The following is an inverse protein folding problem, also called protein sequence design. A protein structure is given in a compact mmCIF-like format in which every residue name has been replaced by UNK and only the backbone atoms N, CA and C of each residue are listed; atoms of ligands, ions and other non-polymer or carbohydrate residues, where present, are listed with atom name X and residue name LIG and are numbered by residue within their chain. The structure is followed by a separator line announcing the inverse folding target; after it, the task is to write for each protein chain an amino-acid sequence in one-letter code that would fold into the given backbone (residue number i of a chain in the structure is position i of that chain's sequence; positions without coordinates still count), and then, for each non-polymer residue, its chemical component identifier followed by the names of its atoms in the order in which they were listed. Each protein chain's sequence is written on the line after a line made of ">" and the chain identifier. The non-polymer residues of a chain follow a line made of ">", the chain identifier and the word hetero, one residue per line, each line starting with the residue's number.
data_IF_468704703658
#
_entry.id   IF_468704703658
#
_cell.length_a   1.000
_cell.length_b   1.000
_cell.length_c   1.000
_cell.angle_alpha   90.00
_cell.angle_beta   90.00
_cell.angle_gamma   90.00
#
_symmetry.space_group_name_H-M   'P 1'
#
loop_
_entity.id
_entity.type
_entity.pdbx_description
1 polymer ?
#
# COMPACT_ATOMS: atom_id res chain seq x y z
N UNK A 1 0.86 -56.70 0.35
CA UNK A 1 0.40 -55.26 0.40
C UNK A 1 0.02 -55.26 -1.42
N UNK A 2 -1.45 -54.92 -1.85
CA UNK A 2 -1.87 -55.08 -2.78
C UNK A 2 -1.40 -54.13 -3.95
N UNK A 3 -0.93 -54.90 -5.09
CA UNK A 3 -0.05 -53.49 -6.60
C UNK A 3 -1.11 -52.82 -6.48
N UNK A 4 -2.69 -52.95 -6.74
CA UNK A 4 -3.67 -51.78 -6.60
C UNK A 4 -3.38 -50.66 -5.38
N UNK A 5 -3.14 -50.58 -4.08
CA UNK A 5 -2.78 -49.52 -3.05
C UNK A 5 -1.63 -48.80 -3.88
N UNK A 6 -0.69 -49.50 -4.22
CA UNK A 6 0.58 -48.42 -5.04
C UNK A 6 0.04 -48.21 -5.87
N UNK A 7 -0.75 -48.37 -6.44
CA UNK A 7 -1.05 -47.67 -7.69
C UNK A 7 -1.52 -46.30 -7.06
N UNK A 8 -2.76 -46.93 -5.87
CA UNK A 8 -3.78 -45.48 -5.67
C UNK A 8 -2.87 -44.45 -4.62
N UNK A 9 -2.14 -44.81 -3.81
CA UNK A 9 -0.92 -43.68 -3.21
C UNK A 9 -0.23 -43.11 -4.26
N UNK A 10 0.06 -43.83 -5.81
CA UNK A 10 1.27 -42.77 -6.51
C UNK A 10 0.38 -41.84 -7.07
N UNK A 11 -0.72 -42.16 -7.48
CA UNK A 11 -2.40 -41.33 -8.12
C UNK A 11 -2.45 -40.12 -7.47
N UNK A 12 -2.73 -40.27 -6.04
CA UNK A 12 -2.71 -39.54 -5.36
C UNK A 12 -1.85 -38.39 -4.59
N UNK A 13 -0.15 -39.19 -4.72
CA UNK A 13 0.75 -38.35 -5.12
C UNK A 13 0.91 -37.45 -5.94
N UNK A 14 0.75 -37.87 -7.37
CA UNK A 14 0.60 -37.06 -8.88
C UNK A 14 -0.15 -36.06 -8.72
N UNK A 15 -1.77 -36.56 -8.30
CA UNK A 15 -2.70 -35.40 -8.33
C UNK A 15 -2.46 -34.12 -7.10
N UNK A 16 -1.90 -34.58 -5.85
CA UNK A 16 -1.49 -33.90 -5.32
C UNK A 16 -0.93 -32.51 -5.86
N UNK A 17 0.52 -33.34 -6.18
CA UNK A 17 1.36 -32.05 -7.12
C UNK A 17 0.70 -30.97 -8.04
N UNK A 18 0.29 -32.00 -9.22
CA UNK A 18 -0.48 -30.73 -9.88
C UNK A 18 -1.35 -29.71 -9.29
N UNK A 19 -2.40 -30.17 -7.91
CA UNK A 19 -2.95 -28.94 -7.42
C UNK A 19 -2.19 -27.80 -6.82
N UNK A 20 -0.87 -28.57 -6.07
CA UNK A 20 -0.13 -27.84 -5.28
C UNK A 20 0.80 -26.49 -6.39
N UNK A 21 1.21 -27.09 -7.74
CA UNK A 21 1.54 -26.55 -8.68
C UNK A 21 0.32 -25.03 -9.35
N UNK A 22 -0.41 -25.94 -9.19
CA UNK A 22 -1.62 -24.28 -9.87
C UNK A 22 -1.71 -24.05 -8.80
N UNK A 23 -1.93 -23.90 -7.23
CA UNK A 23 -2.09 -23.43 -6.40
C UNK A 23 -0.88 -21.86 -6.03
N UNK A 24 0.42 -22.44 -6.40
CA UNK A 24 1.59 -21.64 -6.84
C UNK A 24 1.52 -20.64 -7.24
N UNK A 25 1.19 -21.62 -8.34
CA UNK A 25 0.79 -20.75 -10.11
C UNK A 25 0.10 -19.47 -9.91
N UNK A 26 -1.14 -19.57 -9.58
CA UNK A 26 -2.13 -18.65 -8.78
C UNK A 26 -1.63 -17.75 -8.03
N UNK A 27 -1.16 -17.97 -6.59
CA UNK A 27 -0.58 -17.07 -6.26
C UNK A 27 0.45 -16.12 -6.36
N UNK A 28 1.27 -16.80 -7.59
CA UNK A 28 2.12 -15.48 -8.29
C UNK A 28 1.36 -14.81 -9.11
N UNK A 29 0.87 -14.94 -9.88
CA UNK A 29 -0.16 -14.69 -10.40
C UNK A 29 -1.07 -13.47 -9.92
N UNK A 30 -1.42 -13.41 -8.70
CA UNK A 30 -2.00 -12.34 -7.78
C UNK A 30 -1.29 -11.57 -7.23
N UNK A 31 -0.07 -11.62 -6.98
CA UNK A 31 0.99 -11.18 -6.39
C UNK A 31 1.76 -10.18 -7.92
N UNK A 32 1.97 -10.11 -8.61
CA UNK A 32 1.97 -9.60 -10.24
C UNK A 32 0.99 -8.83 -10.84
N UNK A 33 -0.12 -9.31 -10.65
CA UNK A 33 -1.10 -7.79 -10.85
C UNK A 33 -1.65 -6.59 -9.44
N UNK A 34 -1.24 -7.10 -8.68
CA UNK A 34 -0.99 -6.45 -7.21
C UNK A 34 -0.18 -5.25 -7.70
N UNK A 35 0.87 -5.29 -8.38
CA UNK A 35 2.10 -4.65 -8.54
C UNK A 35 2.13 -3.50 -9.85
N UNK A 36 1.22 -3.44 -10.45
CA UNK A 36 0.55 -2.76 -12.13
C UNK A 36 0.17 -2.03 -11.35
N UNK A 37 -0.68 -1.18 -10.85
CA UNK A 37 -1.86 -0.39 -11.20
C UNK A 37 -1.98 0.33 -9.52
N UNK A 38 -1.29 0.08 -8.34
CA UNK A 38 -1.21 1.17 -7.58
C UNK A 38 -1.04 2.92 -8.06
N UNK A 39 -2.39 3.33 -7.54
CA UNK A 39 -2.08 5.27 -7.43
C UNK A 39 -1.38 5.61 -6.33
N UNK A 40 -0.57 7.24 -6.30
CA UNK A 40 0.21 7.37 -5.83
C UNK A 40 -0.48 9.09 -5.40
N UNK A 41 -1.02 9.22 -3.95
CA UNK A 41 -1.53 10.56 -3.42
C UNK A 41 -1.12 11.30 -2.45
N UNK A 42 -0.49 12.69 -3.26
CA UNK A 42 0.04 13.35 -2.42
C UNK A 42 -1.20 14.08 -1.47
N UNK A 43 -0.33 13.78 -0.03
CA UNK A 43 -1.10 14.45 1.17
C UNK A 43 -0.14 15.51 1.60
N UNK A 44 -0.88 17.14 1.17
CA UNK A 44 -0.18 18.10 1.94
C UNK A 44 -1.64 18.62 3.06
N UNK A 45 -0.74 18.96 3.87
CA UNK A 45 -0.95 19.24 5.43
C UNK A 45 -0.77 20.29 5.84
N UNK A 46 -0.59 20.74 6.99
CA UNK A 46 -0.72 22.05 7.86
C UNK A 46 -1.47 21.37 9.14
N UNK A 47 -0.69 21.72 10.21
CA UNK A 47 -1.17 21.28 11.97
C UNK A 47 -0.73 22.72 12.64
N UNK A 48 -1.58 22.31 13.77
CA UNK A 48 -1.04 23.41 14.57
C UNK A 48 -0.15 22.73 15.93
N UNK A 49 0.27 23.28 16.72
CA UNK A 49 1.31 22.86 17.69
C UNK A 49 1.06 21.84 18.54
N UNK A 50 -0.23 21.21 18.94
CA UNK A 50 -0.81 20.01 19.23
C UNK A 50 -0.70 18.92 18.60
N UNK A 51 -0.44 19.36 16.97
CA UNK A 51 -0.40 18.07 16.72
C UNK A 51 1.07 17.25 16.34
N UNK A 52 2.23 18.55 16.66
CA UNK A 52 3.83 18.44 16.41
C UNK A 52 4.13 17.71 18.29
N UNK A 53 2.99 18.35 19.08
CA UNK A 53 3.41 17.78 20.00
C UNK A 53 2.85 16.35 20.45
N UNK A 54 2.16 16.08 19.93
CA UNK A 54 1.65 14.53 20.18
C UNK A 54 2.44 13.60 19.23
N UNK A 55 2.90 14.32 17.87
CA UNK A 55 4.16 13.40 17.20
C UNK A 55 5.43 13.52 17.96
N UNK A 56 5.98 14.24 18.52
CA UNK A 56 7.10 14.21 19.11
C UNK A 56 7.40 13.16 19.93
N UNK A 57 6.39 12.72 20.61
CA UNK A 57 6.01 11.80 21.17
C UNK A 57 5.69 10.25 21.36
N UNK A 58 5.56 10.45 19.98
CA UNK A 58 5.57 8.98 19.15
C UNK A 58 6.76 8.47 18.88
N UNK A 59 7.38 7.11 18.94
CA UNK A 59 8.32 6.32 18.12
C UNK A 59 7.76 6.40 16.56
N UNK A 60 9.17 6.31 15.08
CA UNK A 60 8.96 6.17 14.13
C UNK A 60 7.91 4.81 14.01
N UNK A 61 8.30 3.79 14.45
CA UNK A 61 7.24 2.23 14.38
C UNK A 61 5.94 2.66 14.72
N UNK A 62 5.31 3.46 16.11
CA UNK A 62 4.35 3.87 15.84
C UNK A 62 3.69 5.07 14.72
N UNK A 63 4.62 5.76 14.02
CA UNK A 63 4.06 6.41 13.01
C UNK A 63 3.58 5.99 11.60
N UNK A 64 4.78 5.22 11.80
CA UNK A 64 4.31 3.48 10.44
C UNK A 64 3.04 3.39 10.78
N UNK A 65 3.16 2.75 11.80
CA UNK A 65 2.07 1.99 12.11
C UNK A 65 0.34 2.73 11.96
N UNK A 66 0.56 3.99 11.81
CA UNK A 66 -0.52 4.64 11.46
C UNK A 66 -1.19 4.58 9.87
N UNK A 67 -0.27 4.22 9.02
CA UNK A 67 -1.06 4.20 7.52
C UNK A 67 -1.36 2.64 7.43
N UNK A 68 -2.88 2.43 7.11
CA UNK A 68 -3.94 1.67 7.06
C UNK A 68 -3.23 0.05 6.13
N UNK A 69 -3.34 -0.67 6.34
CA UNK A 69 -2.93 -2.57 5.57
C UNK A 69 -3.65 -1.38 4.35
N UNK A 70 -2.68 -1.92 2.91
CA UNK A 70 -3.17 -1.88 1.59
C UNK A 70 -2.32 -0.35 1.06
N UNK A 71 -2.07 0.17 2.27
CA UNK A 71 -1.55 1.30 1.80
C UNK A 71 0.08 1.64 2.15
N UNK A 72 1.11 2.19 1.83
CA UNK A 72 2.61 2.24 1.68
C UNK A 72 2.79 3.76 2.06
N UNK A 73 3.71 4.52 2.86
CA UNK A 73 3.77 5.44 2.88
C UNK A 73 5.27 5.55 1.98
N UNK A 74 5.46 6.45 0.99
CA UNK A 74 7.01 6.10 0.20
C UNK A 74 7.69 7.64 0.35
N UNK A 75 7.18 8.32 1.18
CA UNK A 75 7.62 9.31 1.75
C UNK A 75 7.06 10.67 2.85
N UNK A 76 7.68 11.03 3.80
CA UNK A 76 7.42 12.37 4.48
C UNK A 76 8.09 13.41 4.48
N UNK A 77 7.49 14.39 4.75
CA UNK A 77 8.61 15.74 4.69
C UNK A 77 7.71 16.32 5.66
N UNK A 78 8.66 17.18 6.73
CA UNK A 78 8.30 18.12 7.71
C UNK A 78 8.78 19.18 7.57
N UNK A 79 8.22 20.77 7.04
CA UNK A 79 8.69 22.14 7.28
C UNK A 79 8.11 22.24 8.78
N UNK A 80 8.85 22.23 9.75
CA UNK A 80 8.98 22.58 11.18
C UNK A 80 8.72 23.92 11.75
N UNK A 81 9.12 24.70 10.77
CA UNK A 81 9.33 26.39 10.45
C UNK A 81 7.79 26.76 10.70
N UNK A 82 7.25 26.00 9.65
CA UNK A 82 5.32 26.60 9.01
C UNK A 82 4.43 25.55 10.07
N UNK A 83 5.19 24.09 10.69
CA UNK A 83 3.79 23.34 11.05
C UNK A 83 3.54 22.56 9.68
N UNK A 84 3.83 22.59 8.31
CA UNK A 84 3.41 21.94 7.48
C UNK A 84 4.04 20.81 6.77
N UNK A 85 4.16 20.18 6.00
CA UNK A 85 4.54 19.00 5.09
C UNK A 85 3.65 18.27 4.45
N UNK A 86 4.68 17.48 3.72
CA UNK A 86 3.83 16.37 2.75
C UNK A 86 3.72 14.84 3.00
N UNK A 87 2.98 14.32 2.34
CA UNK A 87 2.73 12.92 2.50
C UNK A 87 2.60 11.95 1.08
N UNK A 88 3.40 11.64 0.54
CA UNK A 88 3.24 10.29 -0.18
C UNK A 88 2.55 8.89 0.24
N UNK A 89 1.45 8.69 -0.31
CA UNK A 89 0.91 7.28 0.16
C UNK A 89 0.58 6.58 -1.40
N UNK A 90 1.43 5.58 -1.67
CA UNK A 90 0.58 4.39 -2.39
C UNK A 90 0.04 3.45 -2.14
N UNK A 91 -1.52 3.41 -2.71
CA UNK A 91 -2.68 2.60 -2.30
C UNK A 91 -3.35 2.13 -3.78
N UNK A 92 -3.77 1.41 -4.50
CA UNK A 92 -5.22 1.06 -5.11
C UNK A 92 -6.52 1.58 -4.46
N UNK A 93 -6.69 2.06 -2.97
CA UNK A 93 -7.61 1.91 -2.70
C UNK A 93 -7.48 3.92 -2.30
N UNK A 94 -7.88 4.79 -2.50
CA UNK A 94 -8.41 5.90 -2.04
C UNK A 94 -8.81 6.29 -0.86
N UNK A 95 -9.77 5.47 -0.28
CA UNK A 95 -10.36 5.63 1.00
C UNK A 95 -9.17 5.44 1.90
N UNK A 96 -7.96 4.31 1.68
CA UNK A 96 -7.30 4.00 2.56
C UNK A 96 -5.77 5.84 2.82
N UNK A 97 -5.69 6.57 1.58
CA UNK A 97 -5.27 7.63 2.02
C UNK A 97 -6.37 8.72 3.17
N UNK A 98 -7.87 8.42 2.98
CA UNK A 98 -8.45 9.18 3.59
C UNK A 98 -8.56 8.94 5.40
N UNK A 99 -8.51 7.39 5.52
CA UNK A 99 -8.54 6.40 6.78
C UNK A 99 -6.86 7.46 7.62
N UNK A 100 -6.31 7.21 6.80
CA UNK A 100 -4.65 8.01 7.41
C UNK A 100 -4.53 9.42 7.80
N UNK A 101 -5.60 10.13 6.75
CA UNK A 101 -5.61 11.35 7.34
C UNK A 101 -6.82 11.85 8.49
N UNK A 102 -7.45 10.69 8.71
CA UNK A 102 -8.31 11.27 9.58
C UNK A 102 -8.38 11.47 10.95
N UNK A 103 -7.66 10.48 11.55
CA UNK A 103 -7.57 10.73 12.96
C UNK A 103 -6.92 12.16 13.69
N UNK A 104 -6.26 12.97 12.31
CA UNK A 104 -5.51 14.08 12.81
C UNK A 104 -7.05 15.28 12.40
N UNK A 105 -7.43 15.04 11.66
CA UNK A 105 -8.18 16.44 10.98
C UNK A 105 -8.69 17.21 12.30
N UNK A 106 -8.48 17.11 13.50
CA UNK A 106 -8.68 18.32 14.63
C UNK A 106 -7.89 18.93 14.80
N UNK A 107 -6.60 18.77 14.59
CA UNK A 107 -5.52 19.76 14.57
C UNK A 107 -4.52 20.01 13.52
N UNK A 108 -5.12 19.50 12.22
CA UNK A 108 -4.37 19.17 10.93
C UNK A 108 -5.37 19.62 9.93
N UNK A 109 -5.19 20.77 9.16
CA UNK A 109 -5.54 20.30 7.41
C UNK A 109 -5.02 19.94 6.83
N UNK A 110 -5.64 19.13 5.61
CA UNK A 110 -4.68 18.40 4.97
C UNK A 110 -5.42 18.16 3.51
N UNK A 111 -5.46 18.33 2.25
CA UNK A 111 -5.05 18.16 1.21
C UNK A 111 -5.31 16.45 0.74
N UNK A 112 -5.89 16.06 0.23
CA UNK A 112 -5.53 14.59 -0.77
C UNK A 112 -5.85 14.56 -2.24
N UNK A 113 -4.63 14.86 -3.06
CA UNK A 113 -4.37 14.79 -4.63
C UNK A 113 -3.80 13.54 -5.31
N UNK A 114 -4.68 12.97 -6.24
CA UNK A 114 -4.02 11.96 -6.84
C UNK A 114 -2.55 12.86 -7.64
N UNK A 115 -1.75 12.03 -8.14
CA UNK A 115 -0.03 12.75 -8.01
C UNK A 115 0.17 11.60 -9.12
N UNK A 116 1.22 11.74 -10.42
CA UNK A 116 1.14 10.50 -10.81
C UNK A 116 3.33 10.74 -11.44
N UNK A 117 3.81 10.05 -11.56
CA UNK A 117 5.53 10.00 -12.30
C UNK A 117 5.39 10.40 -13.26
N UNK A 118 6.32 10.77 -13.88
CA UNK A 118 7.16 11.49 -15.66
C UNK A 118 6.07 10.68 -16.77
N UNK A 119 6.71 9.28 -16.41
CA UNK A 119 6.12 8.26 -17.74
C UNK A 119 5.02 7.98 -17.30
N UNK A 120 3.64 8.20 -16.17
CA UNK A 120 2.60 8.04 -16.78
C UNK A 120 1.53 9.05 -16.74
N UNK A 121 2.37 10.73 -16.68
CA UNK A 121 2.01 11.66 -17.53
C UNK A 121 2.33 12.11 -18.62
N UNK A 122 3.30 11.60 -19.00
CA UNK A 122 3.70 11.23 -20.77
C UNK A 122 2.76 10.24 -21.54
N UNK A 123 1.88 9.66 -21.11
CA UNK A 123 1.28 8.50 -20.85
C UNK A 123 -0.10 9.31 -21.28
N UNK A 124 -0.90 10.11 -20.25
CA UNK A 124 -2.07 10.66 -20.71
C UNK A 124 -1.75 11.59 -21.13
N UNK A 125 -0.80 13.02 -21.33
CA UNK A 125 -0.44 14.01 -22.02
C UNK A 125 -0.88 14.14 -23.37
N UNK A 126 -1.94 15.03 -24.23
CA UNK A 126 -1.89 14.93 -25.46
C UNK A 126 -0.47 14.74 -26.05
N UNK A 127 -0.32 14.09 -27.48
CA UNK A 127 0.91 14.37 -28.04
C UNK A 127 1.03 15.24 -28.99
N UNK A 128 1.88 16.59 -29.16
CA UNK A 128 2.04 17.06 -30.16
C UNK A 128 1.76 17.07 -31.67
#
# INVERSE_FOLDING_TARGET
>A
MDILEILFKNLRRLQLKKYFILAVTLLFFNVAYADGHRSVYLVDFKCDAAAYKEFASMTLEELDAQFPKGSKKLARYHDLTSGSGIVLIETDDPTLAIKHVNPWTEVCDATITPVVDDKKALEILPKP
#
